data_IF_057662547467
#
_entry.id   IF_057662547467
#
_cell.length_a   1.000
_cell.length_b   1.000
_cell.length_c   1.000
_cell.angle_alpha   90.00
_cell.angle_beta   90.00
_cell.angle_gamma   90.00
#
_symmetry.space_group_name_H-M   'P 1'
#
loop_
_entity.id
_entity.type
_entity.pdbx_description
1 polymer ?
#
# COMPACT_ATOMS: atom_id res chain seq x y z
N UNK A 1 11.25 9.56 5.00
CA UNK A 1 10.54 8.50 3.89
C UNK A 1 9.04 8.20 3.12
N UNK A 2 8.82 8.77 2.00
CA UNK A 2 7.59 7.98 1.18
C UNK A 2 7.35 8.14 -0.12
N UNK A 3 6.93 6.62 -0.70
CA UNK A 3 6.98 6.13 -1.84
C UNK A 3 5.86 5.67 -1.63
N UNK A 4 4.65 6.35 -2.18
CA UNK A 4 3.10 6.30 -2.11
C UNK A 4 3.06 5.81 -3.57
N UNK A 5 2.38 4.26 -3.96
CA UNK A 5 1.58 3.55 -5.11
C UNK A 5 0.74 3.04 -4.92
N UNK A 6 -0.13 4.62 -5.67
CA UNK A 6 -1.61 3.69 -5.68
C UNK A 6 -2.18 3.13 -6.91
N UNK A 7 -2.49 2.51 -6.89
CA UNK A 7 -3.57 1.59 -8.10
C UNK A 7 -4.10 2.68 -8.98
N UNK A 8 -4.14 3.65 -8.99
CA UNK A 8 -5.07 4.69 -9.70
C UNK A 8 -5.06 5.45 -10.63
N UNK A 9 -5.48 4.44 -12.24
CA UNK A 9 -5.48 5.40 -13.00
C UNK A 9 -5.76 4.11 -14.77
N UNK A 10 -5.03 3.32 -14.19
CA UNK A 10 -4.88 2.27 -14.83
C UNK A 10 -5.19 0.22 -14.44
N UNK A 11 -6.09 0.34 -13.84
CA UNK A 11 -5.85 -0.66 -13.71
C UNK A 11 -5.96 -2.39 -14.04
N UNK A 12 -5.30 -3.25 -14.19
CA UNK A 12 -4.24 -4.30 -14.46
C UNK A 12 -6.15 -5.50 -14.98
N UNK A 13 -6.30 -5.50 -13.88
CA UNK A 13 -7.20 -6.52 -13.32
C UNK A 13 -9.07 -6.25 -13.52
N UNK A 14 -9.50 -6.86 -14.20
CA UNK A 14 -11.17 -6.34 -14.98
C UNK A 14 -11.61 -4.75 -13.87
N UNK A 15 -10.90 -3.67 -13.92
CA UNK A 15 -11.17 -2.59 -13.97
C UNK A 15 -11.18 -2.52 -12.73
N UNK A 16 -10.59 -3.34 -11.96
CA UNK A 16 -10.72 -3.04 -9.84
C UNK A 16 -9.50 -2.72 -9.16
N UNK A 17 -8.90 -2.06 -8.69
CA UNK A 17 -7.91 -1.53 -7.70
C UNK A 17 -8.00 -2.44 -6.87
N UNK A 18 -8.65 -3.40 -6.11
CA UNK A 18 -8.39 -4.22 -5.01
C UNK A 18 -8.08 -5.71 -5.97
N UNK A 19 -8.17 -6.22 -6.86
CA UNK A 19 -7.92 -7.43 -7.59
C UNK A 19 -6.38 -6.98 -7.64
N UNK A 20 -5.90 -5.81 -8.21
CA UNK A 20 -5.01 -5.28 -8.60
C UNK A 20 -3.90 -5.50 -7.35
N UNK A 21 -4.64 -5.09 -6.08
CA UNK A 21 -3.62 -5.42 -4.69
C UNK A 21 -3.65 -6.77 -4.29
N UNK A 22 -4.46 -7.37 -4.28
CA UNK A 22 -4.42 -8.67 -3.66
C UNK A 22 -3.83 -9.51 -4.65
N UNK A 23 -3.67 -9.49 -5.85
CA UNK A 23 -2.51 -10.21 -6.34
C UNK A 23 -1.29 -9.95 -6.18
N UNK A 24 -1.22 -8.81 -5.85
CA UNK A 24 0.18 -8.67 -5.82
C UNK A 24 0.37 -8.83 -3.87
N UNK A 25 -0.36 -8.82 -3.45
CA UNK A 25 -0.13 -9.16 -1.61
C UNK A 25 0.04 -10.66 -1.75
N UNK A 26 -0.78 -11.53 -2.43
CA UNK A 26 -0.49 -13.03 -2.54
C UNK A 26 1.12 -13.35 -3.23
N UNK A 27 1.08 -12.87 -4.76
CA UNK A 27 2.55 -13.03 -5.05
C UNK A 27 3.84 -12.74 -4.76
N UNK A 28 4.19 -11.44 -3.68
CA UNK A 28 4.31 -10.64 -3.41
C UNK A 28 5.26 -9.63 -4.68
N UNK A 29 4.27 -9.88 -5.85
CA UNK A 29 4.94 -8.94 -6.56
C UNK A 29 4.08 -7.11 -6.47
N UNK A 30 4.56 -5.86 -6.30
CA UNK A 30 4.26 -5.06 -6.70
C UNK A 30 3.95 -4.71 -8.34
N UNK A 31 3.07 -4.14 -8.95
CA UNK A 31 3.37 -2.94 -10.11
C UNK A 31 2.56 -1.73 -9.93
N UNK A 32 3.33 -0.68 -10.96
CA UNK A 32 3.08 0.59 -11.07
C UNK A 32 3.16 0.77 -12.28
N UNK A 33 2.33 1.95 -12.77
CA UNK A 33 2.62 2.59 -14.34
C UNK A 33 3.38 4.28 -13.66
N UNK A 34 3.46 4.44 -12.19
CA UNK A 34 4.39 5.87 -11.80
C UNK A 34 5.61 5.98 -12.67
N UNK A 35 6.20 6.93 -13.11
CA UNK A 35 7.50 6.90 -13.61
C UNK A 35 8.20 7.39 -12.47
N UNK A 36 8.05 8.07 -11.17
CA UNK A 36 8.52 8.50 -10.09
C UNK A 36 9.11 7.43 -9.15
N UNK A 37 8.59 6.24 -9.37
CA UNK A 37 8.87 5.03 -8.71
C UNK A 37 10.13 4.02 -9.18
N UNK A 38 10.46 4.20 -10.47
CA UNK A 38 11.20 3.16 -11.48
C UNK A 38 12.20 2.98 -11.12
N UNK A 39 13.36 2.91 -9.93
CA UNK A 39 14.51 2.74 -9.15
C UNK A 39 13.72 2.38 -7.92
N UNK A 40 13.23 1.79 -7.44
CA UNK A 40 13.22 1.79 -5.61
C UNK A 40 14.18 0.80 -5.21
N UNK A 41 14.76 1.50 -4.49
CA UNK A 41 16.51 0.81 -3.58
C UNK A 41 15.76 -0.52 -2.78
N UNK A 42 16.36 -1.54 -2.55
CA UNK A 42 15.72 -2.44 -1.58
C UNK A 42 15.97 -1.67 0.09
N UNK A 43 14.77 -2.55 0.80
CA UNK A 43 14.33 -1.77 1.91
C UNK A 43 13.34 -0.59 2.14
N UNK A 44 13.43 -0.07 0.98
CA UNK A 44 12.34 1.02 0.99
C UNK A 44 10.85 0.20 0.64
N UNK A 45 9.74 1.25 1.86
CA UNK A 45 8.81 1.04 1.87
C UNK A 45 7.65 1.40 1.14
N UNK A 46 6.69 0.72 0.68
CA UNK A 46 5.72 1.05 -0.60
C UNK A 46 4.47 1.09 0.55
N UNK A 47 3.84 2.24 0.16
CA UNK A 47 2.51 2.08 1.01
C UNK A 47 1.29 2.28 -0.46
N UNK A 48 0.40 1.40 -0.78
CA UNK A 48 -0.51 1.05 -1.38
C UNK A 48 -2.03 1.61 -0.84
N UNK A 49 -2.77 1.84 -1.75
CA UNK A 49 -3.80 2.21 -1.40
C UNK A 49 -4.82 2.06 -2.74
N UNK A 50 -6.47 1.52 -2.63
CA UNK A 50 -7.15 1.44 -3.63
C UNK A 50 -7.74 2.80 -4.10
N UNK A 51 -8.20 2.75 -5.70
CA UNK A 51 -8.33 4.19 -5.84
C UNK A 51 -9.00 5.17 -5.41
N UNK A 52 -9.90 4.57 -4.28
CA UNK A 52 -11.02 5.69 -2.82
C UNK A 52 -10.30 5.44 -2.03
N UNK A 53 -8.80 5.06 -1.97
CA UNK A 53 -7.91 5.24 -0.56
C UNK A 53 -8.70 4.90 0.58
N UNK A 54 -9.73 4.41 0.74
CA UNK A 54 -10.20 2.94 1.43
C UNK A 54 -9.86 2.27 2.16
N UNK A 55 -7.87 1.04 1.02
CA UNK A 55 -8.08 0.15 1.69
C UNK A 55 -6.34 0.49 1.78
N UNK A 56 -5.76 0.16 2.89
CA UNK A 56 -4.13 -0.10 2.55
C UNK A 56 -3.48 -1.24 2.55
N UNK A 57 -2.59 -1.13 2.07
CA UNK A 57 -1.07 -2.36 1.98
C UNK A 57 0.13 -2.00 2.24
N UNK A 58 1.09 -2.25 3.20
CA UNK A 58 2.20 -1.69 2.87
C UNK A 58 3.16 -3.09 2.87
N UNK A 59 3.99 -2.96 2.30
CA UNK A 59 5.31 -3.69 1.68
C UNK A 59 6.63 -3.48 1.71
N UNK A 60 7.73 -3.77 1.89
CA UNK A 60 9.14 -3.49 1.90
C UNK A 60 9.75 -4.35 0.46
N UNK A 61 10.52 -3.21 -0.21
CA UNK A 61 10.79 -3.76 -1.55
C UNK A 61 11.94 -4.39 -1.29
N UNK A 62 12.47 -5.71 -1.86
CA UNK A 62 13.43 -6.58 -1.63
C UNK A 62 14.28 -6.23 -3.13
N UNK A 63 13.76 -5.88 -4.18
CA UNK A 63 14.32 -5.97 -5.47
C UNK A 63 13.37 -5.91 -6.71
N UNK A 64 14.47 -5.48 -7.83
CA UNK A 64 13.09 -5.16 -9.14
C UNK A 64 12.68 -6.59 -9.38
N UNK A 65 11.17 -6.79 -9.96
CA UNK A 65 10.84 -8.06 -10.45
C UNK A 65 11.35 -8.34 -11.55
N UNK A 66 11.81 -9.84 -11.86
CA UNK A 66 11.75 -10.52 -13.12
C UNK A 66 10.53 -10.44 -14.14
N UNK A 67 11.16 -10.47 -15.35
CA UNK A 67 10.10 -10.62 -16.27
C UNK A 67 9.26 -11.56 -16.09
N UNK A 68 9.77 -12.82 -15.96
CA UNK A 68 8.39 -14.06 -15.69
C UNK A 68 7.66 -13.89 -14.38
N UNK A 69 8.74 -12.83 -13.10
CA UNK A 69 7.16 -12.68 -11.93
C UNK A 69 6.26 -11.62 -12.52
N UNK A 70 6.71 -10.56 -13.23
CA UNK A 70 5.77 -9.85 -13.53
C UNK A 70 4.75 -9.95 -14.46
N UNK A 71 4.70 -11.24 -15.06
CA UNK A 71 3.34 -12.02 -15.67
C UNK A 71 1.87 -12.42 -14.82
N UNK A 72 2.66 -12.18 -13.63
CA UNK A 72 1.61 -12.84 -12.52
C UNK A 72 -0.12 -11.69 -12.84
N UNK A 73 0.26 -10.43 -13.67
CA UNK A 73 -1.12 -9.86 -13.69
C UNK A 73 -2.08 -10.17 -15.13
N UNK A 74 -1.48 -10.85 -15.75
CA UNK A 74 -2.00 -11.14 -17.63
C UNK A 74 -2.44 -12.50 -16.74
N UNK A 75 -1.62 -13.56 -16.24
CA UNK A 75 -2.46 -15.08 -15.77
C UNK A 75 -3.56 -14.71 -14.97
N UNK A 76 -3.36 -13.53 -14.26
CA UNK A 76 -5.11 -13.02 -13.63
C UNK A 76 -6.25 -12.29 -14.24
N UNK A 77 -5.80 -12.28 -15.91
CA UNK A 77 -6.50 -11.82 -16.69
C UNK A 77 -6.55 -10.05 -17.10
N UNK A 78 -5.07 -9.92 -16.76
CA UNK A 78 -5.08 -8.09 -16.61
C UNK A 78 -3.79 -7.68 -17.51
N UNK A 79 -3.18 -6.73 -17.19
CA UNK A 79 -1.93 -6.12 -18.09
C UNK A 79 -0.77 -6.29 -17.45
N UNK A 80 0.11 -6.39 -17.82
CA UNK A 80 1.29 -5.90 -16.91
C UNK A 80 1.98 -4.57 -16.51
N UNK A 81 2.28 -3.97 -15.55
CA UNK A 81 2.65 -3.21 -15.09
C UNK A 81 3.80 -2.83 -15.88
N UNK A 82 4.30 -1.39 -15.88
CA UNK A 82 5.73 -0.72 -16.57
C UNK A 82 6.70 -1.02 -15.74
N UNK A 83 6.54 -1.03 -14.15
CA UNK A 83 7.49 -1.02 -13.28
C UNK A 83 6.92 -1.73 -12.19
N UNK A 84 8.00 -3.21 -12.08
CA UNK A 84 7.22 -4.13 -10.80
C UNK A 84 8.99 -4.67 -9.77
N UNK A 85 7.98 -4.96 -8.86
CA UNK A 85 8.89 -5.04 -7.83
C UNK A 85 8.47 -6.41 -6.96
N UNK A 86 9.32 -6.99 -7.27
CA UNK A 86 9.17 -8.41 -5.81
C UNK A 86 9.58 -8.10 -4.04
N UNK A 87 8.55 -7.51 -3.16
CA UNK A 87 8.16 -7.41 -2.07
C UNK A 87 7.90 -8.40 -1.03
N UNK A 88 8.22 -8.01 0.30
CA UNK A 88 7.60 -8.48 1.38
C UNK A 88 6.84 -7.95 2.09
N UNK A 89 5.33 -8.53 1.92
CA UNK A 89 4.12 -7.81 2.19
C UNK A 89 4.37 -7.69 4.04
N UNK A 90 4.09 -6.33 4.41
CA UNK A 90 4.65 -6.04 6.18
C UNK A 90 2.79 -6.08 6.76
N UNK A 91 1.70 -5.80 6.56
CA UNK A 91 0.61 -6.21 6.55
C UNK A 91 -0.46 -6.55 5.73
N UNK A 92 -1.83 -7.12 6.10
CA UNK A 92 -2.59 -7.82 5.30
C UNK A 92 -3.47 -6.66 4.33
N UNK A 93 -4.19 -6.76 3.20
CA UNK A 93 -5.17 -5.87 2.81
C UNK A 93 -6.06 -5.98 3.89
N UNK A 94 -6.00 -4.19 4.01
CA UNK A 94 -7.16 -4.22 5.54
C UNK A 94 -8.04 -2.80 5.13
N UNK A 95 -9.15 -2.67 5.55
CA UNK A 95 -9.90 -1.65 5.40
C UNK A 95 -9.06 -0.39 6.09
N UNK A 96 -8.57 0.38 5.47
CA UNK A 96 -8.34 1.64 6.23
C UNK A 96 -8.98 1.90 7.25
N UNK A 97 -10.15 2.35 7.69
CA UNK A 97 -10.86 2.81 9.07
C UNK A 97 -10.86 1.69 9.86
N UNK A 98 -10.89 0.25 9.70
CA UNK A 98 -10.71 -0.72 10.93
C UNK A 98 -9.00 -0.34 11.33
N UNK A 99 -8.06 -0.44 10.30
CA UNK A 99 -6.88 -0.42 10.21
C UNK A 99 -6.31 0.88 10.88
N UNK A 100 -7.03 2.31 10.86
CA UNK A 100 -6.96 3.72 11.56
C UNK A 100 -7.53 3.00 13.14
N UNK A 101 -8.28 2.30 13.46
CA UNK A 101 -9.12 2.23 14.34
C UNK A 101 -8.09 1.37 15.61
N UNK A 102 -7.18 0.16 14.82
CA UNK A 102 -6.46 -0.52 15.35
C UNK A 102 -5.22 0.61 16.00
N UNK A 103 -4.54 1.35 15.14
CA UNK A 103 -3.31 2.43 15.57
C UNK A 103 -4.11 3.04 16.52
N UNK A 104 -4.71 4.04 16.38
CA UNK A 104 -5.59 4.54 16.93
C UNK A 104 -5.57 4.56 18.37
N UNK A 105 -6.40 3.22 18.56
CA UNK A 105 -6.69 2.22 19.54
C UNK A 105 -5.06 1.65 20.64
N UNK A 106 -3.82 1.50 20.01
CA UNK A 106 -2.89 0.81 20.36
C UNK A 106 -2.21 2.86 20.66
N UNK A 107 -1.98 3.55 19.52
CA UNK A 107 -1.73 4.73 20.47
C UNK A 107 -2.32 5.68 20.99
N UNK A 108 -3.46 5.63 21.45
CA UNK A 108 -4.08 6.02 22.41
C UNK A 108 -5.16 5.24 23.39
N UNK A 109 -4.66 4.61 24.25
CA UNK A 109 -5.07 3.95 25.35
C UNK A 109 -6.49 4.81 26.11
N UNK A 110 -7.07 5.32 25.09
CA UNK A 110 -8.22 6.21 25.52
C UNK A 110 -9.59 6.99 24.45
N UNK A 111 -10.81 6.91 25.10
CA UNK A 111 -12.04 6.12 24.57
C UNK A 111 -11.99 7.37 23.47
N UNK A 112 -12.86 6.91 22.39
CA UNK A 112 -12.43 7.48 20.89
C UNK A 112 -14.03 7.84 20.29
N UNK A 113 -14.38 8.19 20.89
CA UNK A 113 -16.00 9.03 20.16
C UNK A 113 -15.80 10.09 19.29
N UNK A 114 -15.05 11.22 19.71
CA UNK A 114 -15.07 12.62 19.14
C UNK A 114 -13.68 12.68 18.33
N UNK A 115 -13.06 11.87 18.30
CA UNK A 115 -11.74 11.70 17.19
C UNK A 115 -12.18 11.43 15.89
N UNK A 116 -13.41 11.21 15.20
CA UNK A 116 -14.30 10.91 14.27
C UNK A 116 -14.64 11.80 13.42
N UNK A 117 -15.43 12.83 14.42
CA UNK A 117 -16.19 13.41 13.43
C UNK A 117 -15.80 14.78 12.98
N UNK A 118 -14.40 14.83 13.75
CA UNK A 118 -13.49 16.67 13.32
C UNK A 118 -12.37 16.60 12.54
N UNK A 119 -12.23 15.78 11.31
CA UNK A 119 -10.86 15.64 10.99
C UNK A 119 -11.09 14.79 9.17
N UNK A 120 -11.92 14.60 8.99
CA UNK A 120 -12.02 14.65 7.67
C UNK A 120 -11.28 15.63 6.56
N UNK A 121 -11.07 16.86 7.38
CA UNK A 121 -10.23 17.70 6.47
C UNK A 121 -8.78 18.31 6.39
N UNK A 122 -8.39 17.48 7.43
CA UNK A 122 -6.73 17.06 7.46
C UNK A 122 -6.03 15.84 7.41
N UNK A 123 -7.23 15.58 5.94
CA UNK A 123 -6.50 13.49 6.10
C UNK A 123 -5.04 14.19 5.51
N UNK A 124 -4.36 14.68 4.50
CA UNK A 124 -3.07 14.33 4.49
C UNK A 124 -1.86 13.92 5.03
N UNK A 125 -2.06 15.13 6.06
CA UNK A 125 -1.11 15.45 7.30
C UNK A 125 -0.95 14.47 7.78
N UNK A 126 -2.87 13.54 8.41
CA UNK A 126 -2.70 12.53 9.41
C UNK A 126 -2.51 11.14 8.67
N UNK A 127 -2.74 10.55 7.74
CA UNK A 127 -2.20 9.64 6.66
C UNK A 127 -0.29 9.50 6.64
N UNK A 128 -0.09 10.76 6.66
CA UNK A 128 1.37 10.60 6.50
C UNK A 128 2.28 10.46 8.07
N UNK A 129 2.00 10.73 8.66
CA UNK A 129 2.13 10.43 10.26
C UNK A 129 1.72 8.96 10.68
N UNK A 130 0.17 8.55 10.59
CA UNK A 130 0.52 6.95 10.70
C UNK A 130 1.45 6.04 9.86
N UNK A 131 1.80 6.44 8.36
CA UNK A 131 2.54 5.93 7.65
C UNK A 131 4.10 5.95 8.27
N UNK A 132 4.27 7.37 8.82
CA UNK A 132 5.90 7.03 9.54
C UNK A 132 5.96 6.38 10.88
N UNK A 133 4.53 6.27 11.62
CA UNK A 133 4.74 5.63 12.83
C UNK A 133 4.65 4.11 12.51
N UNK A 134 3.88 3.87 11.84
CA UNK A 134 3.81 2.52 11.28
C UNK A 134 5.52 1.72 10.85
N UNK A 135 6.31 2.91 9.67
CA UNK A 135 7.66 2.57 9.29
C UNK A 135 8.39 2.56 10.24
N UNK A 136 8.43 3.15 11.16
CA UNK A 136 9.05 3.27 12.69
C UNK A 136 9.39 1.85 13.53
N UNK A 137 7.87 1.60 13.34
CA UNK A 137 7.66 0.23 14.04
C UNK A 137 8.00 -0.90 13.78
N UNK A 138 8.25 -0.81 12.37
CA UNK A 138 8.48 -2.28 11.36
C UNK A 138 10.33 -1.85 11.21
N UNK A 139 10.85 -1.00 11.54
CA UNK A 139 12.20 -0.82 11.47
C UNK A 139 12.66 -0.55 12.84
N UNK A 140 12.50 -0.55 13.89
CA UNK A 140 12.85 -0.47 15.33
C UNK A 140 12.63 -1.70 16.05
N UNK A 141 12.93 -2.84 15.20
CA UNK A 141 12.89 -4.29 15.44
C UNK A 141 14.39 -4.31 15.14
#
# INVERSE_FOLDING_TARGET
MSVKISYSNRYSISGKAINDMNVGHDSGIIGSNIASIQDLSPGVLIVTTDSNKRLIHISKVIRPATDSESRVWIEKGGKMWRYNYKVKPLTLVVKLRAYLKIVINELTHGNDSDFWDNKLHHTHSFYTRIVQKLVEEINGE
#
